data_IF_380737274118
#
_entry.id   IF_380737274118
#
_cell.length_a   1.000
_cell.length_b   1.000
_cell.length_c   1.000
_cell.angle_alpha   90.00
_cell.angle_beta   90.00
_cell.angle_gamma   90.00
#
_symmetry.space_group_name_H-M   'P 1'
#
loop_
_entity.id
_entity.type
_entity.pdbx_description
1 polymer ?
#
# COMPACT_ATOMS: atom_id res chain seq x y z
N UNK A 1 -82.37 14.99 -0.40
CA UNK A 1 -82.14 15.82 -1.94
C UNK A 1 -81.62 15.39 -2.33
N UNK A 2 -81.22 15.71 -3.60
CA UNK A 2 -81.86 14.83 -4.78
C UNK A 2 -80.95 14.46 -6.14
N UNK A 3 -81.43 13.45 -7.02
CA UNK A 3 -80.97 13.25 -8.21
C UNK A 3 -79.75 12.13 -8.65
N UNK A 4 -80.59 10.87 -8.97
CA UNK A 4 -80.12 10.24 -9.69
C UNK A 4 -80.05 11.14 -11.52
N UNK A 5 -78.57 10.64 -11.93
CA UNK A 5 -78.62 10.83 -13.58
C UNK A 5 -78.16 10.11 -14.28
N UNK A 6 -78.75 9.99 -15.16
CA UNK A 6 -78.60 8.63 -16.33
C UNK A 6 -77.53 9.29 -17.06
N UNK A 7 -76.38 8.58 -17.40
CA UNK A 7 -75.49 8.46 -18.86
C UNK A 7 -74.85 7.76 -19.53
N UNK A 8 -75.21 8.05 -20.80
CA UNK A 8 -75.86 7.21 -22.12
C UNK A 8 -74.13 6.08 -22.34
N UNK A 9 -74.66 5.08 -22.76
CA UNK A 9 -73.56 4.35 -23.50
C UNK A 9 -73.02 5.05 -25.08
N UNK A 10 -71.96 5.30 -25.15
CA UNK A 10 -71.37 5.58 -26.34
C UNK A 10 -69.74 4.41 -26.44
N UNK A 11 -70.59 3.45 -27.37
CA UNK A 11 -69.88 2.27 -27.90
C UNK A 11 -68.49 2.98 -28.44
N UNK A 12 -67.25 3.32 -27.86
CA UNK A 12 -65.89 3.71 -28.62
C UNK A 12 -65.38 2.21 -29.21
N UNK A 13 -65.45 2.64 -30.67
CA UNK A 13 -64.29 1.11 -31.48
C UNK A 13 -63.00 1.45 -31.43
N UNK A 14 -62.53 0.09 -30.80
CA UNK A 14 -61.19 -0.02 -30.60
C UNK A 14 -60.42 -0.29 -31.74
N UNK A 15 -59.58 0.60 -32.34
CA UNK A 15 -58.57 0.57 -33.43
C UNK A 15 -57.34 0.29 -32.88
N UNK A 16 -57.02 -1.23 -33.06
CA UNK A 16 -55.51 -1.36 -32.60
C UNK A 16 -54.67 -1.04 -33.48
N UNK A 17 -54.13 0.29 -33.48
CA UNK A 17 -52.81 0.22 -33.99
C UNK A 17 -51.21 0.10 -33.56
N UNK A 18 -51.09 -0.77 -34.39
CA UNK A 18 -49.42 -1.70 -34.39
C UNK A 18 -48.33 -0.81 -34.58
N UNK A 19 -47.79 -0.21 -33.39
CA UNK A 19 -46.71 0.14 -33.10
C UNK A 19 -45.65 -0.65 -33.35
N UNK A 20 -45.10 -0.13 -34.19
CA UNK A 20 -43.83 -1.41 -34.64
C UNK A 20 -42.57 -0.58 -33.97
N UNK A 21 -42.18 -1.38 -32.51
CA UNK A 21 -40.68 -0.55 -31.97
C UNK A 21 -40.04 -1.01 -32.99
N UNK A 22 -39.01 -0.82 -34.00
CA UNK A 22 -37.89 -0.51 -34.16
C UNK A 22 -36.74 -0.44 -32.96
N UNK A 23 -35.55 -1.63 -32.88
CA UNK A 23 -34.41 -1.14 -31.52
C UNK A 23 -34.08 0.16 -32.29
N UNK A 24 -33.39 0.59 -31.36
CA UNK A 24 -32.75 1.94 -31.51
C UNK A 24 -31.28 1.15 -32.12
N UNK A 25 -30.62 1.70 -33.46
CA UNK A 25 -29.73 1.30 -33.94
C UNK A 25 -28.33 1.76 -33.04
N UNK A 26 -27.48 0.49 -32.10
CA UNK A 26 -26.41 0.83 -31.48
C UNK A 26 -25.07 1.63 -32.16
N UNK A 27 -25.59 2.50 -32.91
CA UNK A 27 -24.32 3.03 -33.59
C UNK A 27 -22.93 2.83 -32.73
N UNK A 28 -21.87 2.11 -33.04
CA UNK A 28 -20.74 2.09 -32.64
C UNK A 28 -19.71 3.16 -32.78
N UNK A 29 -19.41 3.68 -32.18
CA UNK A 29 -19.19 4.82 -32.23
C UNK A 29 -17.51 4.72 -33.09
N UNK A 30 -16.76 5.04 -33.68
CA UNK A 30 -15.40 5.05 -34.54
C UNK A 30 -14.59 4.32 -33.61
N UNK A 31 -14.00 3.13 -33.62
CA UNK A 31 -12.66 3.42 -33.05
C UNK A 31 -11.83 4.25 -33.31
N UNK A 32 -11.39 5.33 -32.34
CA UNK A 32 -10.50 6.21 -32.67
C UNK A 32 -8.97 5.40 -31.86
N UNK A 33 -8.37 5.36 -33.38
CA UNK A 33 -6.94 4.68 -32.79
C UNK A 33 -6.45 5.98 -32.61
N UNK A 34 -6.85 6.30 -31.61
CA UNK A 34 -5.60 7.37 -30.52
C UNK A 34 -4.28 6.35 -30.32
N UNK A 35 -3.33 6.50 -31.60
CA UNK A 35 -2.05 6.44 -31.21
C UNK A 35 -1.27 6.46 -29.77
N UNK A 36 -1.22 5.64 -29.13
CA UNK A 36 -0.42 5.49 -28.39
C UNK A 36 0.42 6.56 -28.29
N UNK A 37 0.57 7.83 -27.73
CA UNK A 37 1.92 8.67 -27.20
C UNK A 37 1.79 8.14 -26.10
N UNK A 38 2.93 7.50 -25.73
CA UNK A 38 3.92 7.15 -24.40
C UNK A 38 3.86 8.29 -23.80
N UNK A 39 3.63 8.24 -22.53
CA UNK A 39 3.64 9.44 -21.53
C UNK A 39 5.62 9.64 -22.06
N UNK A 40 5.97 10.54 -21.99
CA UNK A 40 7.36 10.88 -22.82
C UNK A 40 8.19 9.93 -21.36
N UNK A 41 8.71 8.82 -21.55
CA UNK A 41 9.85 8.59 -21.11
C UNK A 41 10.35 9.70 -20.15
N UNK A 42 10.46 10.04 -18.69
CA UNK A 42 11.55 10.89 -17.87
C UNK A 42 12.82 10.59 -18.81
N UNK A 43 13.26 12.04 -19.24
CA UNK A 43 14.42 12.34 -20.06
C UNK A 43 15.80 11.24 -19.14
N UNK A 44 16.07 10.84 -20.79
CA UNK A 44 17.21 9.92 -20.58
C UNK A 44 18.18 11.00 -20.18
N UNK A 45 18.41 10.49 -18.52
CA UNK A 45 19.52 11.62 -17.50
C UNK A 45 19.09 11.58 -16.46
N UNK A 46 18.05 10.80 -15.95
CA UNK A 46 17.88 10.50 -14.57
C UNK A 46 19.28 9.61 -13.64
N UNK A 47 20.33 10.69 -13.21
CA UNK A 47 21.76 9.90 -12.66
C UNK A 47 20.85 8.92 -11.75
N UNK A 48 21.05 7.96 -11.78
CA UNK A 48 20.69 6.73 -10.75
C UNK A 48 21.45 7.00 -9.52
N UNK A 49 20.65 7.45 -8.75
CA UNK A 49 21.14 8.29 -7.14
C UNK A 49 21.47 7.22 -6.68
N UNK A 50 23.10 6.69 -5.85
CA UNK A 50 22.82 5.72 -5.64
C UNK A 50 23.19 5.60 -4.23
N UNK A 51 22.78 4.96 -3.11
CA UNK A 51 22.50 5.03 -1.61
C UNK A 51 23.78 4.94 -1.62
N UNK A 52 24.63 6.16 -0.67
CA UNK A 52 26.22 5.54 -0.34
C UNK A 52 26.51 4.56 0.86
N UNK A 53 27.29 4.03 1.09
CA UNK A 53 27.58 3.29 2.45
C UNK A 53 27.60 3.54 3.78
N UNK A 54 26.71 2.77 4.40
CA UNK A 54 26.72 3.37 5.63
C UNK A 54 25.40 2.78 5.99
N UNK A 55 25.12 3.61 7.71
CA UNK A 55 23.59 3.89 8.59
C UNK A 55 22.95 4.44 7.43
N UNK A 56 21.45 3.84 6.94
CA UNK A 56 20.43 4.61 6.44
C UNK A 56 19.25 4.07 7.08
N UNK A 57 18.96 3.29 8.02
CA UNK A 57 17.42 3.63 8.82
C UNK A 57 17.78 3.13 10.39
N UNK A 58 17.30 3.70 11.27
CA UNK A 58 17.25 3.70 12.42
C UNK A 58 16.09 3.54 13.59
N UNK A 59 15.81 2.86 14.46
CA UNK A 59 14.66 2.42 15.29
C UNK A 59 14.55 2.15 16.31
N UNK A 60 14.75 3.00 17.25
CA UNK A 60 14.14 2.72 18.74
C UNK A 60 12.93 1.69 18.88
N UNK A 61 13.51 0.74 19.39
CA UNK A 61 12.47 -0.38 20.08
C UNK A 61 11.42 0.13 21.32
N UNK A 62 10.53 0.59 21.53
CA UNK A 62 9.83 0.28 22.63
C UNK A 62 8.57 -0.81 22.59
N UNK A 63 8.96 -1.23 24.45
CA UNK A 63 7.79 -2.43 24.79
C UNK A 63 6.13 -2.19 23.91
N UNK A 64 5.42 -2.40 23.60
CA UNK A 64 3.63 -2.67 23.18
C UNK A 64 3.28 -2.46 24.76
N UNK A 65 3.71 -3.23 25.70
CA UNK A 65 3.09 -3.06 27.14
C UNK A 65 3.43 -1.94 27.69
N UNK A 66 4.59 -0.70 27.22
CA UNK A 66 4.99 0.06 27.91
C UNK A 66 6.06 -0.38 29.07
N UNK A 67 6.46 -1.39 29.41
CA UNK A 67 7.33 -1.86 30.31
C UNK A 67 8.63 -2.01 29.13
N UNK A 68 10.09 -2.51 30.26
CA UNK A 68 11.37 -2.39 29.01
C UNK A 68 11.69 -4.20 29.01
N UNK A 69 10.34 -4.99 28.61
CA UNK A 69 10.82 -6.37 28.82
C UNK A 69 11.19 -6.17 27.19
N UNK A 70 11.10 -5.64 26.14
CA UNK A 70 11.90 -5.92 24.76
C UNK A 70 12.55 -3.86 24.73
N UNK A 71 13.67 -4.45 24.13
CA UNK A 71 14.40 -2.67 23.96
C UNK A 71 15.60 -3.28 23.03
N UNK A 72 16.02 -2.42 22.48
CA UNK A 72 17.00 -2.14 21.42
C UNK A 72 17.00 -1.64 20.82
N UNK A 73 17.89 -1.26 19.54
CA UNK A 73 17.75 -0.56 18.40
C UNK A 73 17.83 -1.16 16.75
N UNK A 74 17.13 -0.78 16.09
CA UNK A 74 17.10 -1.50 14.72
C UNK A 74 18.14 -0.66 13.85
N UNK A 75 19.21 -1.34 13.27
CA UNK A 75 19.89 -0.24 12.57
C UNK A 75 20.34 -1.08 11.24
N UNK A 76 19.90 -0.57 10.28
CA UNK A 76 19.96 -0.77 8.75
C UNK A 76 20.48 0.16 7.96
N UNK A 77 21.81 -0.89 7.12
CA UNK A 77 22.81 -0.58 6.46
C UNK A 77 23.25 -0.82 5.34
N UNK A 78 23.50 -0.03 4.70
CA UNK A 78 23.95 -0.12 3.04
C UNK A 78 25.47 -0.56 2.85
N UNK A 79 25.44 -1.68 2.54
CA UNK A 79 27.14 -2.24 2.47
C UNK A 79 26.80 -3.28 1.21
N UNK A 80 28.24 -3.19 0.63
CA UNK A 80 28.47 -4.98 -0.15
C UNK A 80 27.62 -5.08 -1.05
N UNK A 81 26.34 -4.01 -1.95
CA UNK A 81 25.83 -4.27 -2.87
C UNK A 81 24.18 -5.02 -1.80
N UNK A 82 23.81 -5.07 -1.14
CA UNK A 82 22.48 -5.11 -0.47
C UNK A 82 22.62 -4.04 0.97
N UNK A 83 21.56 -4.20 1.53
CA UNK A 83 20.87 -3.60 2.77
C UNK A 83 20.96 -4.52 3.74
N UNK A 84 21.91 -4.56 5.02
CA UNK A 84 21.62 -5.45 6.24
C UNK A 84 21.08 -4.77 7.29
N UNK A 85 20.06 -5.36 8.09
CA UNK A 85 19.20 -5.03 9.27
C UNK A 85 20.14 -5.70 10.50
N UNK A 86 20.37 -5.15 11.12
CA UNK A 86 21.10 -5.83 12.65
C UNK A 86 20.10 -5.41 13.89
N UNK A 87 20.42 -5.82 14.90
CA UNK A 87 20.01 -5.40 16.08
C UNK A 87 20.57 -5.16 17.56
N UNK A 88 21.17 -3.59 17.91
CA UNK A 88 22.13 -3.02 18.35
C UNK A 88 21.55 -3.04 19.94
N UNK A 89 22.30 -3.74 21.49
CA UNK A 89 21.83 -3.29 22.34
C UNK A 89 20.44 -3.73 22.82
N UNK A 90 20.20 -5.03 22.15
CA UNK A 90 18.72 -5.76 22.42
C UNK A 90 18.88 -6.44 23.30
N UNK A 91 17.86 -6.47 24.40
CA UNK A 91 17.19 -7.18 25.45
C UNK A 91 16.05 -6.92 25.48
N UNK A 92 15.89 -9.29 25.95
CA UNK A 92 14.21 -8.99 26.07
C UNK A 92 14.07 -10.59 27.44
N UNK A 93 13.19 -9.91 28.16
CA UNK A 93 13.24 -10.88 29.03
C UNK A 93 11.89 -12.15 28.72
N UNK A 94 11.27 -11.61 27.41
CA UNK A 94 10.57 -12.49 26.94
C UNK A 94 10.96 -14.11 26.49
N UNK A 95 10.28 -15.23 27.18
CA UNK A 95 10.78 -16.41 27.15
C UNK A 95 10.07 -16.71 25.45
N UNK A 96 10.86 -17.14 24.42
CA UNK A 96 10.61 -17.56 23.30
C UNK A 96 10.89 -17.46 22.10
N UNK A 97 10.90 -17.69 20.96
CA UNK A 97 11.25 -17.44 19.64
C UNK A 97 10.98 -15.96 19.40
N UNK A 98 11.37 -15.01 19.48
CA UNK A 98 10.95 -13.49 19.13
C UNK A 98 11.34 -13.27 17.51
N UNK A 99 10.68 -12.36 16.80
CA UNK A 99 11.04 -12.14 15.38
C UNK A 99 10.54 -10.57 14.65
N UNK A 100 11.47 -10.22 14.32
CA UNK A 100 11.35 -8.89 13.73
C UNK A 100 10.95 -8.84 12.39
N UNK A 101 9.84 -8.05 12.37
CA UNK A 101 9.26 -7.87 11.21
C UNK A 101 9.55 -6.18 10.60
N UNK A 102 9.17 -6.14 9.50
CA UNK A 102 9.09 -4.69 8.99
C UNK A 102 7.85 -4.53 8.40
N UNK A 103 7.38 -3.71 8.73
CA UNK A 103 5.95 -2.94 7.91
C UNK A 103 5.49 -1.46 7.03
N UNK A 104 5.09 -1.58 5.84
CA UNK A 104 4.49 -0.36 4.98
C UNK A 104 3.65 0.12 6.33
N UNK A 105 3.34 -0.70 6.89
CA UNK A 105 1.70 -0.18 8.07
C UNK A 105 0.59 0.92 7.33
N UNK A 106 -0.33 0.85 7.51
CA UNK A 106 -1.68 1.41 7.98
C UNK A 106 -2.73 1.17 9.08
N UNK A 107 -3.06 2.56 8.97
CA UNK A 107 -4.27 2.11 10.46
C UNK A 107 -4.89 1.04 10.99
N UNK A 108 -5.40 -0.21 9.54
CA UNK A 108 -6.33 -1.05 9.44
C UNK A 108 -5.82 -2.52 9.86
N UNK A 109 -4.25 -2.54 9.85
CA UNK A 109 -4.05 -3.80 10.39
C UNK A 109 -4.06 -4.31 11.28
N UNK A 110 -4.91 -5.43 11.91
CA UNK A 110 -5.83 -6.35 12.50
C UNK A 110 -4.67 -7.49 13.00
N UNK A 111 -4.11 -8.01 12.51
CA UNK A 111 -2.87 -9.19 12.52
C UNK A 111 -1.61 -9.33 11.77
N UNK A 112 -0.92 -9.52 12.08
CA UNK A 112 0.69 -9.03 11.57
C UNK A 112 0.46 -10.20 10.43
N UNK A 113 0.03 -11.21 9.92
CA UNK A 113 -0.39 -12.23 8.97
C UNK A 113 -0.44 -11.27 7.66
N UNK A 114 -1.11 -9.88 7.89
CA UNK A 114 -1.78 -9.36 6.69
C UNK A 114 0.29 -8.28 6.29
N UNK A 115 0.87 -8.53 6.87
CA UNK A 115 2.53 -7.88 7.01
C UNK A 115 3.14 -8.70 5.90
N UNK A 116 3.81 -8.20 5.26
CA UNK A 116 5.00 -9.07 4.01
C UNK A 116 6.17 -9.39 5.27
N UNK A 117 6.58 -10.24 5.58
CA UNK A 117 7.43 -11.05 6.15
C UNK A 117 9.21 -11.10 5.82
N UNK A 118 9.75 -9.96 6.11
CA UNK A 118 11.57 -10.42 6.05
C UNK A 118 11.75 -10.89 7.47
N UNK A 119 11.56 -11.96 7.40
CA UNK A 119 11.99 -12.78 8.58
C UNK A 119 13.79 -12.98 9.06
N UNK A 120 13.61 -12.55 9.90
CA UNK A 120 15.23 -12.90 10.30
C UNK A 120 15.34 -14.64 11.41
N UNK A 121 14.27 -15.22 11.06
CA UNK A 121 13.98 -16.34 11.97
C UNK A 121 14.17 -15.88 13.45
N UNK A 122 14.24 -16.77 14.64
CA UNK A 122 14.62 -16.34 15.37
C UNK A 122 15.66 -15.16 16.30
N UNK A 123 15.50 -14.51 16.84
CA UNK A 123 16.46 -13.47 17.40
C UNK A 123 16.80 -14.18 19.28
N UNK A 124 18.13 -13.88 19.50
CA UNK A 124 18.77 -14.23 20.65
C UNK A 124 17.75 -13.39 21.40
N UNK A 125 17.57 -13.01 23.37
CA UNK A 125 16.89 -12.59 23.93
C UNK A 125 18.16 -11.30 24.20
N UNK A 126 19.54 -11.83 24.52
CA UNK A 126 19.99 -10.63 25.23
C UNK A 126 21.81 -10.47 24.34
N UNK A 127 21.51 -10.08 23.00
CA UNK A 127 22.88 -10.21 22.37
C UNK A 127 22.64 -9.06 20.95
N UNK A 128 23.41 -8.23 20.75
CA UNK A 128 23.71 -7.87 19.38
C UNK A 128 23.33 -9.19 18.45
N UNK A 129 22.22 -9.14 17.44
CA UNK A 129 21.69 -9.89 16.45
C UNK A 129 22.70 -9.58 15.08
N UNK A 130 23.54 -9.91 14.28
CA UNK A 130 24.37 -9.69 13.47
C UNK A 130 23.33 -9.03 11.88
N UNK A 131 24.28 -8.28 11.51
CA UNK A 131 23.40 -8.06 10.16
C UNK A 131 23.06 -9.01 9.35
N UNK A 132 21.44 -9.35 9.04
CA UNK A 132 20.89 -10.29 7.98
C UNK A 132 20.28 -9.20 6.81
N UNK A 133 20.68 -9.92 5.73
CA UNK A 133 20.28 -9.00 4.29
C UNK A 133 18.94 -9.03 4.12
N UNK A 134 17.89 -7.76 3.81
CA UNK A 134 17.34 -7.37 3.76
C UNK A 134 17.10 -6.92 2.04
N UNK A 135 18.30 -7.89 1.30
CA UNK A 135 17.71 -8.52 0.32
C UNK A 135 19.11 -6.85 -0.58
N UNK A 136 19.18 -7.12 -2.13
CA UNK A 136 19.78 -6.62 -2.93
C UNK A 136 19.84 -4.65 -3.02
N UNK A 137 21.15 -4.08 -3.63
CA UNK A 137 20.66 -2.47 -4.02
C UNK A 137 20.13 -2.23 -4.89
N UNK A 138 19.26 -3.26 -5.85
CA UNK A 138 18.82 -3.21 -6.79
C UNK A 138 17.45 -2.40 -6.90
N UNK A 139 17.39 -1.48 -7.38
CA UNK A 139 15.86 -0.32 -7.06
C UNK A 139 14.58 -1.20 -7.93
N UNK A 140 14.86 -1.91 -8.85
CA UNK A 140 13.98 -3.22 -9.17
C UNK A 140 12.77 -3.55 -8.16
N UNK A 141 13.42 -3.76 -6.95
CA UNK A 141 12.53 -4.25 -5.98
C UNK A 141 11.86 -3.42 -4.74
N UNK A 142 11.76 -1.65 -5.44
CA UNK A 142 11.66 -0.48 -4.87
C UNK A 142 12.34 0.37 -3.31
N UNK A 143 11.67 1.32 -3.05
CA UNK A 143 12.13 1.95 -2.12
C UNK A 143 11.83 1.54 -0.51
N UNK A 144 13.68 1.72 -0.21
CA UNK A 144 13.61 0.82 1.51
C UNK A 144 12.81 1.83 2.37
N UNK A 145 12.62 2.76 2.21
CA UNK A 145 11.97 3.70 3.22
C UNK A 145 10.30 3.31 2.84
N UNK A 146 9.65 2.70 2.13
CA UNK A 146 8.28 2.08 1.97
C UNK A 146 8.06 1.13 3.65
N UNK A 147 8.76 0.87 4.09
CA UNK A 147 8.89 0.47 5.29
C UNK A 147 8.82 1.45 6.51
N UNK A 148 7.93 1.65 6.80
CA UNK A 148 7.85 2.76 7.90
C UNK A 148 8.11 2.11 9.39
N UNK A 149 7.41 1.05 9.66
CA UNK A 149 8.03 0.47 11.25
C UNK A 149 8.75 -0.84 11.70
N UNK A 150 9.66 -1.02 12.55
CA UNK A 150 10.03 -1.85 12.74
C UNK A 150 9.18 -2.92 13.99
N UNK A 151 8.89 -4.25 14.07
CA UNK A 151 8.05 -4.95 14.96
C UNK A 151 8.38 -6.07 15.51
N UNK A 152 9.02 -5.90 16.96
CA UNK A 152 9.38 -7.52 16.93
C UNK A 152 8.31 -8.01 17.73
N UNK A 153 8.16 -9.58 17.71
CA UNK A 153 6.90 -10.18 18.14
C UNK A 153 7.10 -11.43 18.87
N UNK A 154 6.24 -12.15 19.75
CA UNK A 154 6.28 -13.34 19.77
C UNK A 154 5.23 -14.25 19.07
N UNK A 155 5.49 -15.64 18.63
CA UNK A 155 4.75 -16.30 18.59
C UNK A 155 4.01 -17.20 19.53
N UNK A 156 2.93 -16.89 20.03
CA UNK A 156 1.73 -17.36 21.14
C UNK A 156 0.73 -18.31 20.45
N UNK A 157 1.28 -19.65 20.55
CA UNK A 157 -0.14 -20.32 20.13
C UNK A 157 -1.63 -20.33 20.88
N UNK A 158 -1.55 -19.29 21.68
CA UNK A 158 -2.52 -19.73 22.89
C UNK A 158 -3.41 -18.20 22.23
N UNK A 159 -3.19 -18.14 21.70
CA UNK A 159 -4.16 -16.54 21.25
C UNK A 159 -5.07 -17.12 20.65
N UNK A 160 -6.30 -16.17 21.44
CA UNK A 160 -7.65 -15.79 21.19
C UNK A 160 -7.97 -15.19 20.23
N UNK A 161 -7.42 -14.92 18.74
CA UNK A 161 -7.64 -13.60 17.91
C UNK A 161 -8.41 -14.33 17.07
N UNK A 162 -9.69 -13.59 16.57
CA UNK A 162 -10.32 -14.55 15.91
C UNK A 162 -10.30 -14.80 14.59
N UNK A 163 -9.08 -13.98 13.86
CA UNK A 163 -8.43 -14.22 12.94
C UNK A 163 -7.19 -15.19 12.61
N UNK A 164 -6.91 -16.05 13.58
CA UNK A 164 -5.98 -17.09 13.96
C UNK A 164 -4.87 -16.05 14.12
N UNK A 165 -4.64 -15.04 14.69
CA UNK A 165 -3.23 -14.37 14.78
C UNK A 165 -2.45 -14.98 15.74
N UNK A 166 -1.06 -15.97 15.42
CA UNK A 166 -0.08 -16.65 16.58
C UNK A 166 1.10 -15.58 16.58
N UNK A 167 1.00 -14.34 15.94
CA UNK A 167 1.69 -13.42 16.67
C UNK A 167 1.51 -12.11 17.25
N UNK A 168 2.09 -12.09 18.47
CA UNK A 168 1.65 -10.91 18.97
C UNK A 168 2.60 -10.04 19.93
N UNK A 169 2.60 -8.40 18.90
CA UNK A 169 3.62 -7.82 19.00
C UNK A 169 3.82 -7.48 20.37
N UNK A 170 5.21 -7.69 20.50
CA UNK A 170 6.17 -6.92 21.67
C UNK A 170 6.86 -5.67 22.07
N UNK A 171 7.60 -5.43 21.02
CA UNK A 171 8.23 -3.80 20.84
C UNK A 171 7.93 -3.23 19.31
N UNK A 172 8.02 -2.51 19.12
CA UNK A 172 7.68 -1.68 17.78
C UNK A 172 8.59 -0.28 17.83
N UNK A 173 9.68 0.01 17.03
CA UNK A 173 9.85 1.26 16.48
C UNK A 173 9.73 2.08 15.17
N UNK A 174 9.32 3.44 15.46
CA UNK A 174 9.53 4.12 13.90
C UNK A 174 10.58 3.86 13.23
N UNK A 175 10.72 3.69 12.01
CA UNK A 175 12.28 3.81 11.23
C UNK A 175 12.17 4.99 10.34
N UNK A 176 13.72 5.57 10.99
CA UNK A 176 13.85 6.65 10.41
C UNK A 176 15.10 6.68 9.61
N UNK A 177 14.75 7.29 7.99
CA UNK A 177 15.49 6.51 7.16
C UNK A 177 16.13 8.25 6.59
N UNK A 178 17.89 7.44 6.53
CA UNK A 178 18.07 8.97 5.99
C UNK A 178 19.35 8.13 4.77
N UNK A 179 17.98 7.78 3.79
CA UNK A 179 18.30 7.75 2.15
C UNK A 179 18.50 8.86 1.37
N UNK A 180 19.22 9.18 0.56
CA UNK A 180 19.27 9.84 -1.05
C UNK A 180 17.38 10.01 -1.83
N UNK A 181 17.57 10.51 -2.17
CA UNK A 181 16.17 11.23 -3.23
C UNK A 181 16.62 10.30 -4.73
N UNK A 182 16.14 8.63 -4.42
CA UNK A 182 16.63 8.25 -5.84
C UNK A 182 15.80 8.25 -7.01
N UNK A 183 14.85 9.39 -6.68
CA UNK A 183 13.64 9.07 -8.18
C UNK A 183 13.09 10.79 -8.00
N UNK A 184 13.86 11.66 -8.27
CA UNK A 184 13.66 12.93 -8.36
C UNK A 184 12.70 13.33 -9.48
N UNK A 185 11.88 14.19 -8.60
CA UNK A 185 10.78 14.54 -9.40
C UNK A 185 9.93 13.17 -9.63
N UNK A 186 9.52 12.10 -8.89
CA UNK A 186 8.13 11.21 -8.81
C UNK A 186 7.55 11.96 -7.87
N UNK A 187 6.36 12.33 -8.37
CA UNK A 187 5.58 12.89 -7.90
C UNK A 187 4.19 12.54 -8.34
N UNK A 188 2.87 11.29 -7.70
CA UNK A 188 1.50 11.28 -8.04
C UNK A 188 0.95 12.61 -7.76
N UNK A 189 0.04 13.02 -9.18
CA UNK A 189 -0.59 13.96 -9.25
C UNK A 189 -2.00 13.25 -10.04
N UNK A 190 -3.40 13.41 -8.99
CA UNK A 190 -4.27 12.76 -9.50
C UNK A 190 -4.78 13.59 -11.04
N UNK A 191 -5.05 13.75 -11.99
CA UNK A 191 -5.62 13.74 -13.18
C UNK A 191 -6.87 13.77 -13.17
N UNK A 192 -7.74 12.89 -11.91
CA UNK A 192 -8.79 12.54 -12.53
C UNK A 192 -9.40 11.12 -12.78
N UNK A 193 -10.46 10.69 -12.40
CA UNK A 193 -11.23 9.72 -13.06
C UNK A 193 -10.91 9.18 -14.28
N UNK A 194 -10.84 8.18 -14.49
CA UNK A 194 -10.51 7.23 -16.05
C UNK A 194 -11.25 5.51 -15.60
N UNK A 195 -11.12 5.12 -16.95
CA UNK A 195 -11.80 3.71 -16.49
C UNK A 195 -10.63 3.18 -16.36
N UNK A 196 -10.54 1.75 -15.68
CA UNK A 196 -9.59 1.04 -15.29
C UNK A 196 -8.79 1.96 -14.04
N UNK A 197 -9.05 2.94 -13.27
CA UNK A 197 -9.09 3.41 -12.25
C UNK A 197 -10.15 4.08 -11.45
N UNK A 198 -11.36 3.19 -10.94
CA UNK A 198 -12.23 3.80 -10.57
C UNK A 198 -12.59 4.00 -9.05
N UNK A 199 -11.06 3.38 -8.53
CA UNK A 199 -10.88 3.27 -6.60
C UNK A 199 -10.89 4.83 -6.17
N UNK A 200 -11.26 4.51 -4.85
CA UNK A 200 -11.08 5.63 -4.00
C UNK A 200 -9.70 5.95 -4.06
N UNK A 201 -9.43 7.35 -3.45
CA UNK A 201 -7.88 8.10 -3.71
C UNK A 201 -8.67 8.64 -2.24
N UNK A 202 -7.20 8.40 -1.16
CA UNK A 202 -6.67 8.92 0.10
C UNK A 202 -6.01 10.35 -0.43
N UNK A 203 -6.13 11.79 0.14
CA UNK A 203 -5.31 12.45 0.06
C UNK A 203 -5.02 13.48 1.48
N UNK A 204 -3.72 14.26 1.34
CA UNK A 204 -3.52 15.12 2.31
C UNK A 204 -3.02 16.16 2.24
N UNK A 205 -3.75 17.53 2.36
CA UNK A 205 -3.17 18.83 2.15
C UNK A 205 -3.71 18.84 0.44
N UNK A 206 -4.38 18.11 -0.17
CA UNK A 206 -4.59 18.08 -1.69
C UNK A 206 -3.93 17.65 -2.50
N UNK A 207 -2.82 16.93 -1.66
CA UNK A 207 -2.05 15.54 -2.69
C UNK A 207 -2.52 14.03 -2.37
N UNK A 208 -1.88 13.63 -3.82
CA UNK A 208 -2.59 11.47 -3.29
C UNK A 208 -1.71 10.97 -2.12
N UNK A 209 -2.58 10.33 -1.60
CA UNK A 209 -1.37 9.36 -0.57
C UNK A 209 -1.90 8.00 -0.72
N UNK A 210 -2.68 7.52 -1.20
CA UNK A 210 -2.82 6.28 -1.45
C UNK A 210 -4.46 6.17 -2.29
N UNK A 211 -4.12 4.96 -3.10
CA UNK A 211 -5.31 4.29 -3.70
C UNK A 211 -5.95 3.00 -3.72
N UNK A 212 -7.02 2.96 -3.28
CA UNK A 212 -7.85 1.48 -2.94
C UNK A 212 -8.47 1.09 -4.35
N UNK A 213 -7.42 -0.12 -5.06
CA UNK A 213 -8.28 -1.01 -6.04
C UNK A 213 -9.20 -1.08 -6.20
N UNK A 214 -10.03 -1.04 -6.95
CA UNK A 214 -11.46 -1.76 -6.81
C UNK A 214 -11.72 -2.79 -8.12
N UNK A 215 -12.61 -3.56 -8.44
CA UNK A 215 -12.75 -4.99 -9.24
C UNK A 215 -12.81 -3.92 -10.17
N UNK A 216 -12.06 -4.47 -11.27
CA UNK A 216 -12.02 -3.78 -12.80
C UNK A 216 -10.57 -2.66 -13.52
N UNK A 217 -10.00 -2.14 -12.11
CA UNK A 217 -8.71 -1.57 -12.00
C UNK A 217 -7.51 -2.32 -13.23
N UNK A 218 -6.63 -2.05 -13.21
CA UNK A 218 -5.41 -1.85 -13.82
C UNK A 218 -4.42 -1.16 -13.40
N UNK A 219 -2.68 -1.51 -13.26
CA UNK A 219 -1.88 -0.68 -12.51
C UNK A 219 -0.90 0.22 -13.30
N UNK A 220 -1.54 -0.10 -15.32
CA UNK A 220 -1.53 0.89 -16.14
C UNK A 220 -2.24 2.07 -15.59
N UNK A 221 -3.32 1.91 -15.96
CA UNK A 221 -4.61 3.06 -15.82
C UNK A 221 -4.62 3.63 -14.39
N UNK A 222 -3.99 2.93 -13.10
CA UNK A 222 -3.80 3.62 -11.78
C UNK A 222 -2.57 4.38 -12.39
N UNK A 223 -1.74 4.06 -12.56
CA UNK A 223 -0.38 4.76 -12.91
C UNK A 223 -0.31 6.35 -14.01
N UNK A 224 -1.28 6.05 -14.97
CA UNK A 224 -1.64 6.98 -16.11
C UNK A 224 -2.52 7.74 -15.16
N UNK A 225 -3.41 7.35 -14.14
CA UNK A 225 -4.05 8.49 -13.63
C UNK A 225 -3.43 9.48 -12.60
N UNK A 226 -2.16 9.13 -12.37
CA UNK A 226 -1.53 9.34 -11.32
C UNK A 226 -0.10 10.28 -12.01
N UNK A 227 -0.35 10.11 -13.34
CA UNK A 227 0.68 10.82 -14.03
C UNK A 227 2.23 10.11 -13.49
N UNK A 228 2.35 8.71 -13.27
CA UNK A 228 3.50 8.46 -12.77
C UNK A 228 3.58 7.32 -13.68
N UNK A 229 4.54 6.55 -13.84
CA UNK A 229 5.22 4.87 -14.32
C UNK A 229 4.51 3.30 -13.85
N UNK A 230 4.36 2.85 -14.49
CA UNK A 230 3.92 1.60 -13.33
C UNK A 230 4.89 1.04 -12.98
N UNK A 231 6.82 1.34 -13.24
CA UNK A 231 7.80 1.31 -12.54
C UNK A 231 7.95 2.32 -11.17
N UNK A 232 7.28 3.41 -11.41
CA UNK A 232 7.12 4.43 -10.32
C UNK A 232 6.44 3.89 -9.38
N UNK A 233 5.64 3.26 -9.44
CA UNK A 233 4.12 2.46 -8.57
C UNK A 233 5.00 1.28 -8.14
N UNK A 234 5.23 0.42 -8.92
CA UNK A 234 6.09 -1.14 -8.24
C UNK A 234 7.28 -0.20 -7.38
N UNK A 235 8.15 0.71 -7.81
CA UNK A 235 9.29 1.66 -6.92
C UNK A 235 8.56 1.71 -5.33
N UNK A 236 7.27 2.63 -5.62
CA UNK A 236 6.61 2.92 -4.42
C UNK A 236 5.95 1.79 -3.73
N UNK A 237 5.36 0.68 -4.05
CA UNK A 237 4.94 -0.26 -3.73
C UNK A 237 5.45 -1.50 -3.69
N UNK A 238 6.52 -2.03 -3.04
CA UNK A 238 7.85 -3.08 -3.12
C UNK A 238 7.11 -4.15 -2.99
N UNK A 239 6.49 -4.48 -1.87
CA UNK A 239 5.89 -5.95 -1.69
C UNK A 239 4.61 -6.25 -2.31
N UNK A 240 3.72 -5.38 -3.16
CA UNK A 240 2.32 -5.58 -3.87
C UNK A 240 2.47 -6.16 -5.09
N UNK A 241 2.01 -7.18 -5.17
CA UNK A 241 1.80 -8.32 -6.21
C UNK A 241 1.70 -7.23 -7.52
N UNK A 242 2.40 -7.63 -8.70
CA UNK A 242 1.97 -7.02 -9.57
C UNK A 242 0.86 -7.83 -10.37
N UNK A 243 0.29 -8.78 -9.64
CA UNK A 243 -1.06 -8.57 -10.11
C UNK A 243 -2.14 -8.16 -9.08
N UNK A 244 -2.77 -6.55 -8.93
CA UNK A 244 -3.48 -5.78 -8.61
C UNK A 244 -5.13 -6.74 -8.62
N UNK A 245 -5.44 -6.82 -7.07
CA UNK A 245 -6.64 -7.27 -6.51
C UNK A 245 -7.55 -6.00 -6.06
N UNK A 246 -8.46 -6.14 -5.98
CA UNK A 246 -9.85 -5.59 -5.60
C UNK A 246 -9.21 -5.57 -4.17
N UNK A 247 -9.58 -4.09 -3.61
CA UNK A 247 -9.23 -3.81 -2.36
C UNK A 247 -7.32 -3.39 -1.78
N UNK A 248 -6.87 -3.69 -2.76
CA UNK A 248 -5.50 -3.48 -2.61
C UNK A 248 -5.29 -1.82 -2.16
N UNK A 249 -4.39 -1.92 -0.98
CA UNK A 249 -3.73 -0.39 -1.04
C UNK A 249 -2.76 -0.16 -1.60
N UNK A 250 -2.61 1.02 -2.38
CA UNK A 250 -1.56 1.26 -3.08
C UNK A 250 -0.72 2.90 -2.64
N UNK A 251 0.46 2.68 -2.09
CA UNK A 251 0.95 4.16 -2.07
C UNK A 251 1.64 4.61 -2.97
N UNK A 252 1.29 6.02 -2.84
CA UNK A 252 1.70 7.11 -3.94
C UNK A 252 2.39 7.84 -3.53
N UNK A 253 3.01 8.19 -2.48
CA UNK A 253 3.93 8.77 -2.06
C UNK A 253 5.79 8.10 -1.74
N UNK A 254 6.57 8.80 -1.73
CA UNK A 254 8.22 8.62 -1.90
C UNK A 254 7.88 8.39 -0.11
N UNK A 255 7.36 7.32 0.82
CA UNK A 255 7.30 7.98 2.20
C UNK A 255 8.61 8.80 3.08
N UNK A 256 7.72 9.50 3.68
CA UNK A 256 8.39 10.64 4.72
C UNK A 256 9.75 10.03 4.66
N UNK A 257 10.67 10.64 4.53
CA UNK A 257 11.74 10.81 4.96
C UNK A 257 12.11 11.79 5.88
N UNK A 258 11.12 11.18 7.40
CA UNK A 258 11.47 11.89 9.19
C UNK A 258 10.43 12.59 9.24
N UNK A 259 9.26 11.95 8.68
CA UNK A 259 7.80 12.18 9.23
C UNK A 259 7.15 11.42 9.95
N UNK A 260 6.54 11.71 11.04
CA UNK A 260 5.95 10.74 12.17
C UNK A 260 5.16 9.54 11.51
N UNK A 261 5.53 8.37 11.59
CA UNK A 261 4.45 7.28 11.67
C UNK A 261 3.48 7.57 12.85
N UNK A 262 2.29 7.09 11.85
CA UNK A 262 1.61 6.94 13.18
C UNK A 262 1.38 5.74 14.10
N UNK A 263 1.13 5.66 15.19
CA UNK A 263 1.45 4.60 16.04
C UNK A 263 0.61 3.66 16.02
N UNK A 264 1.25 2.28 16.26
CA UNK A 264 0.08 1.21 16.03
C UNK A 264 -1.07 1.41 16.81
N UNK A 265 -2.19 0.82 16.67
CA UNK A 265 -3.78 0.93 17.64
C UNK A 265 -3.11 0.53 19.19
N UNK A 266 -2.31 -0.87 18.90
CA UNK A 266 -1.94 -1.21 20.09
C UNK A 266 -0.81 -1.09 21.32
N UNK A 267 -0.17 -0.08 20.51
CA UNK A 267 0.82 1.05 21.34
C UNK A 267 0.27 2.35 21.99
#
# INVERSE_FOLDING_TARGET
MPRLTTSVLGSIALVLGLVACSPPTTQTPPLDTAVHTDASAPPDGAVDVVIPDGVIGTAELTSASGDDTVSGTVVVTAAGGGFDVALKDFHSDVPGGLQLFFSPWSETTTCLADMYNFSFGNLSTDADQPGLSLGDRDYSRGNPSYFLTAVITETDPSTTDPDGCVLTPRAVGTITWDVPDTRPGLLAVDTGSRFGAGGATATTDGAPTSYRAVAGDTLNDIADRFGITVDDLGFLNPLTSRQLQAGDDLNLQVALRGGASVPPPWA
#
